data_IF_474308920443
#
_entry.id   IF_474308920443
#
_cell.length_a   1.000
_cell.length_b   1.000
_cell.length_c   1.000
_cell.angle_alpha   90.00
_cell.angle_beta   90.00
_cell.angle_gamma   90.00
#
_symmetry.space_group_name_H-M   'P 1'
#
loop_
_entity.id
_entity.type
_entity.pdbx_description
1 polymer ?
#
# COMPACT_ATOMS: atom_id res chain seq x y z
N UNK A 1 1.41 -2.67 -15.66
CA UNK A 1 1.51 -1.80 -14.65
C UNK A 1 2.63 -1.62 -13.61
N UNK A 2 3.43 -0.27 -13.21
CA UNK A 2 4.51 0.18 -12.49
C UNK A 2 4.34 0.51 -11.19
N UNK A 3 3.92 -0.21 -10.59
CA UNK A 3 3.98 0.10 -9.02
C UNK A 3 5.41 -0.55 -8.55
N UNK A 4 5.81 -0.01 -7.35
CA UNK A 4 6.30 -0.49 -6.43
C UNK A 4 5.69 -0.40 -5.14
N UNK A 5 5.64 -1.59 -4.14
CA UNK A 5 4.91 -1.67 -3.24
C UNK A 5 6.10 -2.10 -1.93
N UNK A 6 5.93 -0.57 -1.10
CA UNK A 6 7.26 -0.79 0.14
C UNK A 6 6.59 -1.33 1.64
N UNK A 7 6.86 -1.82 2.29
CA UNK A 7 6.77 -2.12 3.38
C UNK A 7 8.11 -1.17 4.22
N UNK A 8 7.35 -0.13 5.12
CA UNK A 8 8.05 0.87 5.58
C UNK A 8 7.68 0.25 7.03
N UNK A 9 9.11 -0.28 7.97
CA UNK A 9 8.63 -0.25 9.65
C UNK A 9 9.89 1.02 10.06
N UNK A 10 9.13 1.83 11.00
CA UNK A 10 9.58 2.58 11.41
C UNK A 10 8.97 3.59 12.21
N UNK A 11 9.20 4.69 13.00
CA UNK A 11 8.86 5.74 13.75
C UNK A 11 8.66 5.48 15.49
N UNK A 12 9.69 6.19 15.87
CA UNK A 12 10.09 5.97 17.26
C UNK A 12 9.30 6.83 18.06
N UNK A 13 8.67 7.41 17.74
CA UNK A 13 7.51 8.04 18.80
C UNK A 13 6.32 7.17 18.98
N UNK A 14 5.73 6.66 18.09
CA UNK A 14 4.53 5.48 17.83
C UNK A 14 5.63 4.05 18.86
N UNK A 15 6.28 3.91 18.98
CA UNK A 15 7.38 2.78 19.23
C UNK A 15 7.20 3.26 20.75
N UNK A 16 7.55 4.14 21.20
CA UNK A 16 7.70 4.79 22.84
C UNK A 16 6.53 4.82 23.31
N UNK A 17 5.55 5.19 22.72
CA UNK A 17 3.89 4.98 23.19
C UNK A 17 3.14 3.49 23.60
N UNK A 18 3.53 2.86 22.48
CA UNK A 18 3.04 1.43 22.26
C UNK A 18 3.72 0.28 22.52
N UNK A 19 4.88 0.52 22.39
CA UNK A 19 5.63 -0.88 22.49
C UNK A 19 6.07 -1.61 21.14
N UNK A 20 5.51 -1.04 20.39
CA UNK A 20 5.05 -1.91 19.00
C UNK A 20 5.54 -0.52 17.85
N UNK A 21 6.31 -1.44 16.83
CA UNK A 21 6.70 -0.28 15.38
C UNK A 21 5.43 -0.33 14.29
N UNK A 22 5.07 0.84 14.09
CA UNK A 22 4.47 1.11 12.66
C UNK A 22 4.87 0.63 12.04
N UNK A 23 3.88 -0.33 11.10
CA UNK A 23 4.03 -0.55 9.78
C UNK A 23 3.18 -0.11 8.81
N UNK A 24 3.93 0.16 8.11
CA UNK A 24 2.82 1.06 6.69
C UNK A 24 3.18 0.10 5.20
N UNK A 25 2.04 0.12 4.32
CA UNK A 25 2.46 -0.04 3.14
C UNK A 25 2.45 1.32 2.36
N UNK A 26 3.43 0.96 1.93
CA UNK A 26 3.79 2.36 0.63
C UNK A 26 3.69 2.00 -0.68
N UNK A 27 3.03 2.27 -1.37
CA UNK A 27 2.59 2.10 -2.73
C UNK A 27 3.27 3.17 -3.71
N UNK A 28 4.33 2.98 -4.44
CA UNK A 28 4.28 4.34 -5.02
C UNK A 28 3.97 3.88 -7.08
N UNK A 29 3.54 4.80 -7.65
CA UNK A 29 3.26 4.36 -9.37
C UNK A 29 4.64 5.41 -9.51
N UNK A 30 4.89 5.25 -10.67
CA UNK A 30 6.42 6.41 -11.05
C UNK A 30 5.36 6.21 -12.17
N UNK A 31 4.48 5.68 -12.86
CA UNK A 31 3.40 6.27 -14.15
C UNK A 31 2.74 7.29 -13.79
N UNK A 32 2.28 7.32 -12.62
CA UNK A 32 1.38 8.72 -11.83
C UNK A 32 1.91 9.38 -11.20
N UNK A 33 3.26 9.26 -10.94
CA UNK A 33 4.36 10.30 -9.95
C UNK A 33 3.57 10.33 -8.40
N UNK A 34 2.81 9.75 -8.41
CA UNK A 34 2.22 9.42 -7.00
C UNK A 34 2.64 8.59 -5.82
N UNK A 35 2.76 8.61 -5.00
CA UNK A 35 2.65 7.76 -3.82
C UNK A 35 1.29 7.79 -2.53
N UNK A 36 1.06 6.86 -1.97
CA UNK A 36 0.30 6.49 -1.34
C UNK A 36 0.77 5.71 0.06
N UNK A 37 0.41 6.36 1.11
CA UNK A 37 1.28 5.68 2.61
C UNK A 37 -0.03 5.20 3.26
N UNK A 38 -0.26 3.84 3.24
CA UNK A 38 -1.22 3.08 3.98
C UNK A 38 -0.43 2.47 5.56
N UNK A 39 -1.34 2.65 6.51
CA UNK A 39 -0.89 2.11 7.93
C UNK A 39 -1.38 0.39 7.58
N UNK A 40 -0.19 -0.08 7.65
CA UNK A 40 -0.57 -2.06 7.69
C UNK A 40 -1.37 -2.31 9.27
N UNK A 41 -2.12 -2.73 9.55
CA UNK A 41 -3.25 -3.14 11.43
C UNK A 41 -3.00 -4.53 11.38
N UNK A 42 -2.93 -5.64 10.04
CA UNK A 42 -2.76 -6.49 10.26
C UNK A 42 -2.25 -7.21 8.83
N UNK A 43 -2.23 -8.62 9.23
CA UNK A 43 -1.19 -9.32 8.33
C UNK A 43 -1.85 -9.50 6.77
N UNK A 44 -3.44 -9.29 7.16
CA UNK A 44 -4.14 -9.69 5.87
C UNK A 44 -4.95 -7.86 5.87
N UNK A 45 -5.15 -7.31 4.85
CA UNK A 45 -5.95 -5.57 4.50
C UNK A 45 -6.31 -5.69 3.37
N UNK A 46 -7.34 -4.97 3.36
CA UNK A 46 -7.89 -4.95 1.66
C UNK A 46 -7.98 -3.11 2.25
N UNK A 47 -8.55 -2.44 0.98
CA UNK A 47 -8.64 -1.15 0.99
C UNK A 47 -8.52 -0.49 -0.61
N UNK A 48 -8.56 1.35 -0.48
CA UNK A 48 -8.81 1.64 -1.66
C UNK A 48 -7.65 2.73 -1.53
N UNK A 49 -6.55 2.80 -2.89
CA UNK A 49 -6.13 3.81 -3.04
C UNK A 49 -7.30 5.02 -4.05
N UNK A 50 -6.78 6.39 -3.56
CA UNK A 50 -7.71 7.35 -4.26
C UNK A 50 -6.24 8.60 -4.94
N UNK A 51 -7.25 8.63 -6.17
CA UNK A 51 -6.11 9.85 -7.14
C UNK A 51 -7.42 10.85 -7.27
N UNK A 52 -7.01 12.05 -6.96
CA UNK A 52 -7.89 13.33 -6.95
C UNK A 52 -9.15 13.02 -6.75
N UNK A 53 -9.18 12.49 -4.93
CA UNK A 53 -10.12 12.42 -4.77
C UNK A 53 -11.47 10.84 -5.12
N UNK A 54 -10.63 10.00 -6.57
CA UNK A 54 -11.36 9.12 -7.09
C UNK A 54 -11.04 7.94 -6.74
N UNK A 55 -11.69 6.74 -6.47
CA UNK A 55 -11.02 5.58 -6.46
C UNK A 55 -10.13 5.14 -7.43
N UNK A 56 -9.16 5.09 -7.93
CA UNK A 56 -7.90 4.56 -8.84
C UNK A 56 -7.66 3.15 -8.93
N UNK A 57 -8.00 2.89 -7.61
CA UNK A 57 -7.19 1.27 -7.03
C UNK A 57 -8.22 0.23 -5.75
N UNK A 58 -7.89 -1.08 -6.28
CA UNK A 58 -8.39 -2.01 -5.00
C UNK A 58 -7.07 -2.38 -4.56
N UNK A 59 -6.80 -2.60 -3.57
CA UNK A 59 -5.59 -3.30 -3.06
C UNK A 59 -5.88 -4.16 -2.26
N UNK A 60 -5.37 -5.63 -1.85
CA UNK A 60 -5.50 -7.01 -1.30
C UNK A 60 -3.95 -7.03 -0.53
N UNK A 61 -4.11 -6.99 0.48
CA UNK A 61 -2.62 -7.33 1.02
C UNK A 61 -2.58 -8.49 2.34
N UNK A 62 -1.90 -9.62 2.02
CA UNK A 62 -2.15 -10.88 2.63
C UNK A 62 -0.27 -11.32 2.79
N UNK A 63 0.26 -10.87 3.89
CA UNK A 63 1.32 -11.38 4.87
C UNK A 63 2.27 -11.59 3.38
N UNK A 64 2.66 -10.22 3.29
CA UNK A 64 4.50 -10.06 2.23
C UNK A 64 3.53 -10.42 0.86
N UNK A 65 2.25 -10.57 0.38
CA UNK A 65 1.97 -10.65 -0.98
C UNK A 65 0.84 -9.52 -1.17
N UNK A 66 0.87 -8.67 -2.08
CA UNK A 66 0.03 -7.56 -2.43
C UNK A 66 -0.96 -7.76 -3.90
N UNK A 67 -2.10 -8.01 -4.37
CA UNK A 67 -2.80 -7.59 -4.94
C UNK A 67 -3.32 -6.46 -5.42
N UNK A 68 -3.27 -5.81 -6.58
CA UNK A 68 -4.07 -4.36 -7.12
C UNK A 68 -5.05 -4.65 -8.19
N UNK A 69 -6.18 -4.03 -8.13
CA UNK A 69 -6.69 -3.89 -9.32
C UNK A 69 -7.08 -2.17 -10.34
N UNK A 70 -7.03 -2.09 -10.85
CA UNK A 70 -7.38 -0.69 -11.33
C UNK A 70 -9.34 -0.57 -11.24
N UNK A 71 -9.53 0.73 -10.87
CA UNK A 71 -10.89 0.96 -11.19
C UNK A 71 -10.74 2.27 -11.90
N UNK A 72 -11.58 2.46 -12.81
CA UNK A 72 -11.75 3.54 -13.57
C UNK A 72 -13.55 3.88 -13.14
N UNK A 73 -13.63 5.50 -12.96
CA UNK A 73 -15.12 5.68 -12.93
C UNK A 73 -15.88 4.68 -11.99
N UNK A 74 -15.73 3.63 -10.80
CA UNK A 74 -16.32 2.93 -10.25
C UNK A 74 -16.22 1.34 -10.72
N UNK A 75 -15.93 1.26 -12.01
CA UNK A 75 -15.69 0.36 -13.01
C UNK A 75 -14.38 -0.68 -12.82
N UNK A 76 -14.35 -1.55 -12.29
CA UNK A 76 -13.42 -2.40 -12.68
C UNK A 76 -12.54 -2.72 -14.10
N UNK A 77 -11.37 -2.09 -14.10
CA UNK A 77 -11.09 -2.45 -15.50
C UNK A 77 -9.92 -2.77 -15.72
N UNK A 78 -9.03 -3.56 -15.13
CA UNK A 78 -8.11 -4.72 -14.77
C UNK A 78 -8.62 -5.69 -13.70
N UNK A 79 -7.88 -6.77 -14.58
CA UNK A 79 -7.74 -8.06 -13.26
C UNK A 79 -6.73 -7.57 -12.05
N UNK A 80 -7.05 -8.48 -11.44
CA UNK A 80 -5.82 -8.47 -9.88
C UNK A 80 -4.49 -8.55 -10.28
N UNK A 81 -3.24 -7.87 -10.39
CA UNK A 81 -2.09 -7.87 -10.52
C UNK A 81 -1.25 -8.17 -9.11
N UNK A 82 -0.25 -9.23 -9.02
CA UNK A 82 0.45 -9.77 -7.99
C UNK A 82 1.41 -8.06 -8.00
N UNK A 83 1.78 -7.38 -6.74
CA UNK A 83 2.94 -6.30 -6.83
C UNK A 83 4.20 -6.69 -6.52
N UNK A 84 5.23 -6.80 -6.79
CA UNK A 84 6.40 -6.45 -6.15
C UNK A 84 6.85 -6.33 -4.59
N UNK A 85 6.58 -6.85 -3.52
CA UNK A 85 7.10 -6.25 -2.63
C UNK A 85 8.22 -5.80 -2.84
N UNK A 86 8.91 -4.71 -1.82
CA UNK A 86 10.28 -4.59 -1.22
C UNK A 86 10.40 -3.62 0.48
N UNK A 87 10.99 -4.14 1.11
CA UNK A 87 10.93 -4.57 2.60
C UNK A 87 12.15 -3.03 2.78
N UNK A 88 11.65 -1.87 3.69
CA UNK A 88 12.41 -0.95 3.97
C UNK A 88 12.44 -0.86 5.63
N UNK A 89 13.74 -1.14 6.00
CA UNK A 89 13.98 -0.74 7.35
C UNK A 89 13.90 0.82 7.65
N UNK A 90 13.51 1.68 8.43
CA UNK A 90 13.77 3.10 8.53
C UNK A 90 14.03 3.87 9.95
N UNK A 91 15.53 3.51 10.10
CA UNK A 91 15.90 4.43 11.53
C UNK A 91 15.38 5.61 11.60
#
# INVERSE_FOLDING_TARGET
MDFTLTIQRGGFAAFEKTGIYPEFLLFHSAQLGTSWRVKLRSEKQNGFLKLKGQIAFHYYFDDGFCKMQSVTNGVVTSEWYPERIVIEMRD
#
